data_IF_137961771438
#
_entry.id   IF_137961771438
#
_cell.length_a   1.000
_cell.length_b   1.000
_cell.length_c   1.000
_cell.angle_alpha   90.00
_cell.angle_beta   90.00
_cell.angle_gamma   90.00
#
_symmetry.space_group_name_H-M   'P 1'
#
loop_
_entity.id
_entity.type
_entity.pdbx_description
1 polymer ?
#
# COMPACT_ATOMS: atom_id res chain seq x y z
N UNK A 1 -17.48 50.26 -17.15
CA UNK A 1 -16.98 49.17 -17.03
C UNK A 1 -16.12 48.69 -18.49
N UNK A 2 -14.72 48.94 -18.12
CA UNK A 2 -14.03 47.90 -19.76
C UNK A 2 -12.40 47.87 -19.05
N UNK A 3 -11.75 46.71 -18.43
CA UNK A 3 -10.46 46.65 -18.28
C UNK A 3 -10.25 45.27 -18.54
N UNK A 4 -10.12 45.27 -19.82
CA UNK A 4 -9.91 43.32 -20.42
C UNK A 4 -8.43 43.44 -21.03
N UNK A 5 -7.63 42.48 -20.87
CA UNK A 5 -6.54 42.28 -21.76
C UNK A 5 -5.09 42.98 -20.40
N UNK A 6 -4.65 41.77 -19.91
CA UNK A 6 -3.16 41.77 -20.55
C UNK A 6 -2.45 40.45 -19.64
N UNK A 7 -1.96 40.18 -20.78
CA UNK A 7 -1.43 38.21 -21.37
C UNK A 7 0.03 38.50 -19.92
N UNK A 8 -0.08 37.20 -19.48
CA UNK A 8 1.31 36.02 -19.80
C UNK A 8 2.61 37.52 -19.37
N UNK A 9 3.42 36.63 -18.17
CA UNK A 9 4.46 36.32 -18.23
C UNK A 9 5.05 35.62 -16.95
N UNK A 10 4.88 34.01 -18.10
CA UNK A 10 5.54 32.51 -16.58
C UNK A 10 7.32 33.47 -16.24
N UNK A 11 7.57 33.69 -15.50
CA UNK A 11 8.95 32.94 -15.17
C UNK A 11 9.42 32.42 -14.38
N UNK A 12 9.77 31.28 -14.02
CA UNK A 12 10.15 30.23 -12.72
C UNK A 12 11.41 31.23 -11.89
N UNK A 13 10.96 31.39 -11.04
CA UNK A 13 12.52 31.81 -10.34
C UNK A 13 12.53 31.03 -9.11
N UNK A 14 12.80 30.01 -9.39
CA UNK A 14 13.59 28.80 -8.44
C UNK A 14 14.72 28.98 -8.19
N UNK A 15 15.08 30.08 -7.44
CA UNK A 15 16.46 30.10 -6.75
C UNK A 15 17.09 30.43 -5.59
N UNK A 16 17.50 28.80 -4.93
CA UNK A 16 18.31 28.79 -3.75
C UNK A 16 17.76 29.51 -2.36
N UNK A 17 17.00 28.55 -1.92
CA UNK A 17 16.90 28.25 -0.03
C UNK A 17 18.53 28.07 0.38
N UNK A 18 19.02 28.85 1.02
CA UNK A 18 20.02 27.89 1.66
C UNK A 18 19.19 27.67 3.10
N UNK A 19 19.60 26.26 2.80
CA UNK A 19 19.21 25.18 3.91
C UNK A 19 20.10 25.27 5.25
N UNK A 20 20.03 26.66 6.17
CA UNK A 20 20.89 26.23 7.56
C UNK A 20 19.77 27.09 8.12
N UNK A 21 18.98 25.38 9.01
CA UNK A 21 18.49 25.45 9.80
C UNK A 21 19.23 24.33 10.80
N UNK A 22 20.04 25.05 11.47
CA UNK A 22 20.45 24.08 12.37
C UNK A 22 19.27 24.67 13.78
N UNK A 23 18.17 23.80 13.83
CA UNK A 23 16.99 23.74 14.78
C UNK A 23 17.75 22.24 15.67
N UNK A 24 18.12 23.20 16.43
CA UNK A 24 18.52 22.65 17.83
C UNK A 24 17.12 22.16 18.27
N UNK A 25 16.66 20.88 18.60
CA UNK A 25 15.57 20.77 19.35
C UNK A 25 15.78 20.72 20.71
N UNK A 26 15.43 21.37 21.64
CA UNK A 26 15.85 20.63 22.91
C UNK A 26 14.75 20.17 23.18
N UNK A 27 14.98 18.42 23.68
CA UNK A 27 14.29 17.65 23.89
C UNK A 27 13.82 16.64 22.88
N UNK A 28 15.22 16.79 21.62
CA UNK A 28 15.46 15.19 21.30
C UNK A 28 16.31 14.79 21.81
N UNK A 29 15.87 13.00 22.45
CA UNK A 29 16.60 12.32 22.87
C UNK A 29 16.87 11.55 21.78
N UNK A 30 17.98 11.27 22.00
CA UNK A 30 18.91 9.96 20.83
C UNK A 30 17.78 8.93 21.18
N UNK A 31 17.32 8.65 19.58
CA UNK A 31 16.76 7.44 19.89
C UNK A 31 18.04 6.92 19.40
N UNK A 32 18.32 5.31 19.88
CA UNK A 32 19.81 5.07 18.80
C UNK A 32 19.48 4.72 17.60
N UNK A 33 20.60 3.60 17.29
CA UNK A 33 20.38 3.43 15.90
C UNK A 33 19.08 2.75 16.08
N UNK A 34 17.62 2.77 14.59
CA UNK A 34 17.14 2.03 14.42
C UNK A 34 17.77 0.92 13.51
N UNK A 35 17.53 0.07 14.08
CA UNK A 35 18.42 -1.44 13.56
C UNK A 35 16.97 -1.80 13.02
N UNK A 36 16.78 -1.14 11.08
CA UNK A 36 15.92 -1.88 10.32
C UNK A 36 16.30 -2.97 9.93
N UNK A 37 15.77 -3.93 10.61
CA UNK A 37 15.98 -5.47 10.16
C UNK A 37 15.25 -5.50 8.49
N UNK A 38 16.87 -6.79 8.45
CA UNK A 38 16.76 -6.51 6.99
C UNK A 38 15.62 -6.96 6.14
N UNK A 39 15.25 -5.64 5.07
CA UNK A 39 13.99 -6.10 4.08
C UNK A 39 13.81 -7.67 3.83
N UNK A 40 14.86 -8.47 3.74
CA UNK A 40 14.68 -10.11 2.98
C UNK A 40 14.00 -10.76 3.99
N UNK A 41 13.81 -10.42 5.35
CA UNK A 41 13.57 -11.20 5.85
C UNK A 41 11.74 -10.72 6.48
N UNK A 42 11.27 -10.54 5.34
CA UNK A 42 9.65 -9.86 5.32
C UNK A 42 9.47 -9.61 4.12
N UNK A 43 8.51 -10.18 4.21
CA UNK A 43 7.00 -9.97 3.16
C UNK A 43 5.85 -9.88 3.76
N UNK A 44 4.99 -8.97 2.48
CA UNK A 44 3.63 -8.47 3.01
C UNK A 44 2.58 -9.53 2.56
N UNK A 45 1.92 -10.10 3.36
CA UNK A 45 0.74 -11.09 3.33
C UNK A 45 -0.86 -10.13 3.13
N UNK A 46 -2.02 -10.79 2.87
CA UNK A 46 -2.98 -10.33 2.93
C UNK A 46 -4.02 -11.63 2.56
N UNK A 47 -5.47 -11.24 3.31
CA UNK A 47 -6.30 -12.96 3.14
C UNK A 47 -7.65 -12.49 2.81
N UNK A 48 -7.95 -13.53 1.73
CA UNK A 48 -9.50 -13.08 1.34
C UNK A 48 -10.10 -13.70 1.00
N UNK A 49 -11.66 -14.01 1.32
CA UNK A 49 -12.59 -15.12 1.25
C UNK A 49 -13.66 -15.12 0.00
N UNK A 50 -13.94 -16.34 -0.59
CA UNK A 50 -14.37 -16.15 -1.92
C UNK A 50 -14.98 -17.48 -2.08
N UNK A 51 -16.65 -17.39 -2.96
CA UNK A 51 -17.35 -18.81 -3.07
C UNK A 51 -16.69 -19.18 -4.39
N UNK A 52 -16.91 -20.49 -4.17
CA UNK A 52 -16.50 -21.49 -4.99
C UNK A 52 -17.73 -22.31 -5.03
N UNK A 53 -18.24 -22.10 -6.17
CA UNK A 53 -19.18 -23.28 -6.90
C UNK A 53 -18.81 -24.20 -7.69
N UNK A 54 -19.77 -25.76 -7.38
CA UNK A 54 -19.20 -26.97 -7.69
C UNK A 54 -20.32 -28.09 -7.92
N UNK A 55 -19.92 -28.83 -8.64
CA UNK A 55 -21.13 -30.06 -8.74
C UNK A 55 -20.66 -31.19 -8.04
N UNK A 56 -21.51 -31.74 -6.87
CA UNK A 56 -21.03 -32.82 -6.17
C UNK A 56 -21.11 -34.07 -6.89
N UNK A 57 -20.80 -35.51 -6.05
CA UNK A 57 -21.24 -36.55 -6.48
C UNK A 57 -22.36 -37.01 -7.14
N UNK A 58 -23.43 -36.54 -6.26
CA UNK A 58 -25.14 -36.82 -6.53
C UNK A 58 -24.89 -35.54 -8.22
N UNK A 59 -24.59 -34.57 -8.71
CA UNK A 59 -24.71 -33.54 -9.74
C UNK A 59 -25.53 -32.56 -9.10
N UNK A 60 -25.56 -32.31 -7.67
CA UNK A 60 -25.85 -30.82 -7.01
C UNK A 60 -24.78 -29.51 -7.49
N UNK A 61 -25.88 -28.62 -7.68
CA UNK A 61 -24.90 -27.63 -7.64
C UNK A 61 -24.69 -26.74 -6.37
N UNK A 62 -23.51 -27.18 -5.96
CA UNK A 62 -23.32 -26.64 -3.91
C UNK A 62 -22.10 -25.11 -3.97
N UNK A 63 -22.15 -24.40 -3.42
CA UNK A 63 -21.55 -23.19 -2.90
C UNK A 63 -20.83 -23.64 -1.67
N UNK A 64 -19.09 -23.75 -1.62
CA UNK A 64 -18.45 -23.75 -0.13
C UNK A 64 -17.66 -22.08 -0.23
N UNK A 65 -17.29 -22.26 0.89
CA UNK A 65 -16.33 -20.76 0.98
C UNK A 65 -15.09 -21.28 1.42
N UNK A 66 -14.22 -20.22 0.47
CA UNK A 66 -12.61 -20.80 0.36
C UNK A 66 -11.98 -19.42 0.65
N UNK A 67 -10.61 -19.92 1.76
CA UNK A 67 -9.85 -18.77 2.07
C UNK A 67 -8.86 -18.52 0.55
N UNK A 68 -8.33 -18.01 0.61
CA UNK A 68 -6.53 -17.23 -0.41
C UNK A 68 -5.86 -16.55 0.06
N UNK A 69 -5.14 -16.52 0.23
CA UNK A 69 -3.43 -16.01 0.83
C UNK A 69 -2.85 -15.20 -0.30
N UNK A 70 -2.63 -13.93 0.08
CA UNK A 70 -1.64 -13.47 -1.25
C UNK A 70 -0.52 -12.65 -0.58
N UNK A 71 0.91 -12.60 -1.62
CA UNK A 71 1.96 -12.54 -0.85
C UNK A 71 2.68 -11.26 -2.01
N UNK A 72 3.17 -10.62 -1.31
CA UNK A 72 4.07 -9.53 -1.89
C UNK A 72 5.19 -8.91 -1.61
N UNK A 73 6.60 -9.28 -2.02
CA UNK A 73 7.93 -8.08 -1.70
C UNK A 73 7.72 -7.05 -1.40
N UNK A 74 6.97 -6.33 -1.68
CA UNK A 74 6.54 -5.09 -1.89
C UNK A 74 5.11 -4.90 -0.32
N UNK A 75 4.99 -3.64 -0.10
CA UNK A 75 3.25 -3.14 0.44
C UNK A 75 2.24 -3.11 -0.67
N UNK A 76 3.02 -2.41 -2.03
CA UNK A 76 2.35 -2.28 -3.08
C UNK A 76 2.07 -3.13 -3.76
N UNK A 77 2.79 -3.99 -4.22
CA UNK A 77 2.89 -5.68 -5.18
C UNK A 77 1.24 -6.43 -4.25
N UNK A 78 1.59 -6.59 -3.23
CA UNK A 78 0.56 -7.00 -2.35
C UNK A 78 -0.52 -6.38 -2.83
N UNK A 79 -0.64 -5.11 -2.37
CA UNK A 79 -2.39 -4.26 -2.50
C UNK A 79 -2.49 -4.44 -3.39
N UNK A 80 -1.79 -4.52 -4.93
CA UNK A 80 -2.16 -4.38 -6.62
C UNK A 80 -2.40 -5.88 -6.39
N UNK A 81 -2.56 -6.74 -5.96
CA UNK A 81 -2.71 -8.07 -6.34
C UNK A 81 -4.02 -7.81 -5.43
N UNK A 82 -3.98 -7.80 -3.89
CA UNK A 82 -5.38 -7.82 -3.15
C UNK A 82 -6.90 -6.99 -3.87
N UNK A 83 -6.19 -6.06 -4.96
CA UNK A 83 -7.43 -5.25 -5.57
C UNK A 83 -7.81 -5.90 -6.21
N UNK A 84 -6.98 -6.68 -7.07
CA UNK A 84 -7.63 -7.70 -8.15
C UNK A 84 -8.45 -8.91 -7.35
N UNK A 85 -7.72 -9.12 -6.63
CA UNK A 85 -8.84 -10.08 -5.72
C UNK A 85 -10.52 -9.56 -5.94
N UNK A 86 -10.45 -8.52 -4.82
CA UNK A 86 -11.29 -7.55 -4.41
C UNK A 86 -12.59 -7.10 -5.71
N UNK A 87 -11.53 -7.07 -6.80
CA UNK A 87 -12.49 -6.94 -8.13
C UNK A 87 -13.51 -8.06 -8.32
N UNK A 88 -12.81 -9.31 -8.23
CA UNK A 88 -13.57 -10.37 -8.43
C UNK A 88 -14.57 -10.84 -7.75
N UNK A 89 -14.83 -10.45 -6.57
CA UNK A 89 -16.07 -10.51 -6.06
C UNK A 89 -15.97 -11.19 -4.53
N UNK A 90 -14.38 -11.34 -4.16
CA UNK A 90 -13.97 -12.12 -2.80
C UNK A 90 -13.93 -10.52 -2.01
N UNK A 91 -14.43 -11.26 -0.36
CA UNK A 91 -14.16 -10.31 0.16
C UNK A 91 -12.57 -10.44 1.02
N UNK A 92 -12.14 -8.98 1.21
CA UNK A 92 -11.07 -8.84 1.96
C UNK A 92 -11.15 -8.96 3.75
N UNK A 93 -10.36 -10.25 4.04
CA UNK A 93 -10.54 -10.99 5.70
C UNK A 93 -9.59 -9.97 5.92
N UNK A 94 -8.35 -9.62 5.45
CA UNK A 94 -6.96 -9.16 6.33
C UNK A 94 -6.40 -8.36 4.99
N UNK A 95 -6.38 -7.51 5.12
CA UNK A 95 -5.23 -6.02 4.43
C UNK A 95 -4.01 -6.95 3.98
N UNK A 96 -2.64 -5.87 3.33
CA UNK A 96 -1.30 -6.10 3.60
C UNK A 96 -0.82 -5.91 4.48
N UNK A 97 -0.17 -6.76 5.53
CA UNK A 97 0.76 -6.82 7.01
C UNK A 97 1.57 -7.64 6.66
N UNK A 98 2.69 -6.95 7.35
CA UNK A 98 4.24 -7.00 7.40
C UNK A 98 4.31 -8.79 8.23
N UNK A 99 4.93 -9.36 7.57
CA UNK A 99 5.29 -10.80 8.03
C UNK A 99 6.67 -11.18 8.22
N UNK A 100 7.30 -11.42 8.93
CA UNK A 100 8.67 -12.09 8.74
C UNK A 100 8.53 -13.94 8.53
N UNK A 101 9.85 -13.80 7.73
CA UNK A 101 9.95 -15.26 6.97
C UNK A 101 10.34 -16.00 8.31
N UNK A 102 9.98 -17.08 8.61
CA UNK A 102 10.60 -18.27 9.53
C UNK A 102 11.40 -18.93 8.75
#
# INVERSE_FOLDING_TARGET
>A
MTLRKLLLAATAAFLTVPFASNAICTGCTYAGPIIDDPAYLYHWEARVKYQYWYYNQQGQHTMRWNYADISGDTQSSCEYQLNSWAGSGAQVVEFCTRVRNF
#
